data_IF_537850221270
#
_entry.id   IF_537850221270
#
_cell.length_a   1.000
_cell.length_b   1.000
_cell.length_c   1.000
_cell.angle_alpha   90.00
_cell.angle_beta   90.00
_cell.angle_gamma   90.00
#
_symmetry.space_group_name_H-M   'P 1'
#
loop_
_entity.id
_entity.type
_entity.pdbx_description
1 polymer ?
#
# COMPACT_ATOMS: atom_id res chain seq x y z
N UNK A 1 -5.98 -27.47 3.29
CA UNK A 1 -6.37 -27.35 1.92
C UNK A 1 -5.54 -25.97 1.85
N UNK A 2 -4.38 -25.46 1.42
CA UNK A 2 -3.48 -24.86 0.62
C UNK A 2 -4.08 -24.05 0.12
N UNK A 3 -4.78 -22.96 0.24
CA UNK A 3 -5.13 -21.72 -0.66
C UNK A 3 -4.46 -21.36 -1.72
N UNK A 4 -4.43 -21.86 -2.80
CA UNK A 4 -3.55 -20.84 -4.00
C UNK A 4 -3.25 -19.83 -3.88
N UNK A 5 -2.75 -19.22 -3.46
CA UNK A 5 -2.35 -17.40 -3.85
C UNK A 5 -1.66 -16.91 -4.87
N UNK A 6 -2.47 -16.72 -6.20
CA UNK A 6 -1.54 -16.02 -7.17
C UNK A 6 -0.90 -14.87 -6.71
N UNK A 7 -0.26 -14.69 -7.57
CA UNK A 7 1.00 -13.74 -7.03
C UNK A 7 0.81 -12.40 -7.13
N UNK A 8 -0.08 -11.77 -5.86
CA UNK A 8 -0.42 -10.68 -5.20
C UNK A 8 1.10 -9.38 -6.10
N UNK A 9 1.02 -8.15 -6.26
CA UNK A 9 1.67 -7.08 -6.60
C UNK A 9 3.07 -7.06 -5.73
N UNK A 10 3.79 -6.81 -5.88
CA UNK A 10 4.99 -6.97 -5.64
C UNK A 10 6.15 -5.87 -5.39
N UNK A 11 6.71 -5.11 -4.69
CA UNK A 11 7.89 -4.79 -4.67
C UNK A 11 9.03 -4.83 -4.01
N UNK A 12 10.44 -4.34 -5.32
CA UNK A 12 11.62 -4.62 -4.73
C UNK A 12 11.65 -4.56 -3.54
N UNK A 13 12.18 -5.27 -2.08
CA UNK A 13 12.44 -4.71 -1.06
C UNK A 13 13.69 -4.58 -0.09
N UNK A 14 14.53 -5.05 -1.36
CA UNK A 14 15.95 -4.88 -1.54
C UNK A 14 16.52 -3.46 -0.74
N UNK A 15 16.66 -2.14 -1.37
CA UNK A 15 16.65 -1.12 -0.61
C UNK A 15 15.77 -0.62 0.52
N UNK A 16 14.70 -1.15 0.87
CA UNK A 16 14.18 -1.19 2.12
C UNK A 16 14.84 -1.65 2.90
N UNK A 17 15.05 -2.85 2.64
CA UNK A 17 15.96 -3.29 3.81
C UNK A 17 17.56 -3.00 4.11
N UNK A 18 18.53 -2.39 3.40
CA UNK A 18 19.26 -1.91 3.74
C UNK A 18 19.14 -0.46 3.83
N UNK A 19 18.03 0.17 4.07
CA UNK A 19 17.83 1.50 5.01
C UNK A 19 17.26 1.81 6.48
N UNK A 20 16.63 0.12 6.42
CA UNK A 20 15.50 0.08 7.86
C UNK A 20 16.36 0.08 9.08
N UNK A 21 17.50 -0.33 9.32
CA UNK A 21 18.54 -0.02 10.66
C UNK A 21 18.64 1.02 10.86
N UNK A 22 19.11 2.40 10.12
CA UNK A 22 19.65 4.08 9.81
C UNK A 22 17.83 4.41 10.39
N UNK A 23 16.85 3.91 9.82
CA UNK A 23 15.65 4.76 10.37
C UNK A 23 15.17 4.71 11.14
N UNK A 24 15.25 3.12 11.59
CA UNK A 24 15.18 2.85 13.22
C UNK A 24 15.85 3.45 14.08
N UNK A 25 17.21 3.44 14.18
CA UNK A 25 18.02 4.62 15.03
C UNK A 25 17.97 6.06 15.15
N UNK A 26 17.53 6.26 13.71
CA UNK A 26 17.54 7.64 13.57
C UNK A 26 16.31 8.10 14.11
N UNK A 27 15.41 7.22 14.30
CA UNK A 27 13.85 7.69 14.39
C UNK A 27 13.13 9.00 13.35
N UNK A 28 13.46 8.32 11.82
CA UNK A 28 13.26 8.96 11.12
C UNK A 28 12.14 8.43 10.19
N UNK A 29 11.29 9.23 9.40
CA UNK A 29 10.15 8.56 8.56
C UNK A 29 11.07 8.31 7.34
N UNK A 30 10.63 7.15 6.96
CA UNK A 30 11.30 6.10 6.08
C UNK A 30 11.01 6.87 4.33
N UNK A 31 10.97 8.25 4.19
CA UNK A 31 11.19 8.84 3.05
C UNK A 31 11.13 8.15 2.29
N UNK A 32 12.32 7.78 1.34
CA UNK A 32 13.06 6.97 0.20
C UNK A 32 12.13 5.93 0.16
N UNK A 33 12.16 5.38 1.09
CA UNK A 33 10.84 3.85 1.11
C UNK A 33 9.87 3.74 0.65
N UNK A 34 9.41 4.96 1.46
CA UNK A 34 7.50 5.16 0.64
C UNK A 34 7.79 5.91 -0.77
N UNK A 35 8.84 6.60 -1.24
CA UNK A 35 9.33 7.15 -2.44
C UNK A 35 9.24 5.97 -3.26
N UNK A 36 9.68 4.92 -2.93
CA UNK A 36 9.51 3.50 -3.93
C UNK A 36 8.15 2.84 -3.92
N UNK A 37 7.56 2.68 -2.82
CA UNK A 37 5.96 2.27 -2.51
C UNK A 37 5.14 2.97 -3.73
N UNK A 38 5.26 4.42 -3.27
CA UNK A 38 4.91 5.54 -4.74
C UNK A 38 4.97 4.64 -5.86
N UNK A 39 6.35 4.77 -6.34
CA UNK A 39 6.35 4.60 -7.51
C UNK A 39 6.11 2.85 -8.02
N UNK A 40 6.38 2.47 -7.27
CA UNK A 40 5.81 0.78 -7.74
C UNK A 40 4.10 1.14 -7.66
N UNK A 41 3.22 1.54 -7.39
CA UNK A 41 1.65 1.79 -6.77
C UNK A 41 1.41 1.03 -5.99
N UNK A 42 2.07 1.04 -4.74
CA UNK A 42 1.31 -0.37 -3.57
C UNK A 42 0.93 0.25 -3.03
N UNK A 43 0.43 1.81 -2.76
CA UNK A 43 -0.31 2.56 -2.13
C UNK A 43 -2.17 2.13 -3.06
N UNK A 44 -2.20 1.77 -3.79
CA UNK A 44 -3.18 1.29 -4.88
C UNK A 44 -3.56 0.02 -4.86
N UNK A 45 -2.89 -0.87 -4.19
CA UNK A 45 -3.20 -2.56 -4.33
C UNK A 45 -4.37 -2.70 -3.48
N UNK A 46 -5.17 -2.71 -2.82
CA UNK A 46 -5.75 -2.79 -2.04
C UNK A 46 -7.08 -2.40 -3.05
N UNK A 47 -7.05 -1.40 -3.83
CA UNK A 47 -8.08 0.12 -4.54
C UNK A 47 -8.43 -0.93 -5.58
N UNK A 48 -10.13 -1.13 -5.45
CA UNK A 48 -10.32 -1.84 -7.22
C UNK A 48 -9.60 -0.63 -8.22
N UNK A 49 -9.98 -1.49 -9.17
CA UNK A 49 -9.24 -1.09 -10.54
C UNK A 49 -10.09 -0.13 -11.29
N UNK A 50 -11.41 0.09 -10.90
CA UNK A 50 -12.46 1.12 -11.42
C UNK A 50 -12.24 2.53 -10.67
N UNK A 51 -11.54 2.72 -9.35
CA UNK A 51 -10.81 3.68 -8.84
C UNK A 51 -9.06 3.59 -9.38
N UNK A 52 -8.65 3.41 -10.33
CA UNK A 52 -7.07 3.54 -10.21
C UNK A 52 -6.28 2.33 -9.31
N UNK A 53 -7.00 1.63 -9.14
CA UNK A 53 -5.80 0.86 -8.19
C UNK A 53 -5.43 -0.66 -8.65
N UNK A 54 -5.13 -1.80 -7.95
CA UNK A 54 -4.42 -2.64 -8.62
C UNK A 54 -5.58 -4.08 -8.12
N UNK A 55 -6.82 -3.92 -7.37
CA UNK A 55 -7.44 -4.82 -7.44
C UNK A 55 -7.25 -5.94 -6.52
N UNK A 56 -6.34 -6.10 -5.66
CA UNK A 56 -5.57 -7.22 -5.00
C UNK A 56 -6.72 -7.30 -3.57
N UNK A 57 -6.45 -9.16 -4.28
CA UNK A 57 -7.50 -9.42 -2.89
C UNK A 57 -7.01 -9.64 -1.68
N UNK A 58 -7.43 -9.78 -0.41
CA UNK A 58 -7.16 -9.73 1.25
C UNK A 58 -5.84 -10.78 0.90
N UNK A 59 -5.49 -12.01 0.69
CA UNK A 59 -4.46 -12.46 1.13
C UNK A 59 -3.65 -11.83 0.22
N UNK A 60 -3.28 -11.14 -1.35
CA UNK A 60 -2.65 -11.12 -2.03
C UNK A 60 -1.78 -9.90 -1.56
N UNK A 61 -2.86 -8.98 -0.81
CA UNK A 61 -2.87 -7.56 0.08
C UNK A 61 -1.54 -7.87 0.97
N UNK A 62 -2.30 -8.60 2.48
CA UNK A 62 -1.57 -9.32 3.21
C UNK A 62 -0.23 -9.56 3.40
N UNK A 63 0.01 -10.76 2.43
CA UNK A 63 1.38 -11.33 1.96
C UNK A 63 2.56 -9.72 1.30
N UNK A 64 1.72 -9.09 0.55
CA UNK A 64 2.18 -7.89 0.21
C UNK A 64 3.08 -6.98 1.16
N UNK A 65 2.12 -7.05 1.99
CA UNK A 65 2.75 -5.92 3.01
C UNK A 65 3.65 -6.80 4.32
N UNK A 66 3.51 -8.33 4.26
CA UNK A 66 4.22 -8.87 5.27
C UNK A 66 5.54 -8.95 4.58
N UNK A 67 5.66 -9.18 2.96
CA UNK A 67 7.21 -8.81 2.65
C UNK A 67 7.85 -7.34 3.18
N UNK A 68 7.23 -6.38 2.67
CA UNK A 68 7.68 -5.02 3.19
C UNK A 68 7.74 -4.85 4.37
N UNK A 69 7.22 -4.88 5.04
CA UNK A 69 6.94 -4.66 7.12
C UNK A 69 8.40 -5.54 7.48
N UNK A 70 8.73 -7.46 6.66
CA UNK A 70 9.90 -7.76 6.87
C UNK A 70 11.24 -7.26 6.22
N UNK A 71 11.09 -6.35 5.24
CA UNK A 71 12.44 -5.71 4.92
C UNK A 71 12.29 -4.40 5.78
N UNK A 72 11.73 -3.57 6.15
CA UNK A 72 11.51 -2.75 7.12
C UNK A 72 10.18 -2.40 7.83
N UNK A 73 10.10 -2.63 9.19
CA UNK A 73 9.11 -2.72 9.70
C UNK A 73 8.25 -1.29 9.57
N UNK A 74 8.78 -0.45 9.86
CA UNK A 74 8.67 0.90 9.84
C UNK A 74 7.63 1.59 8.59
N UNK A 75 8.22 1.34 7.27
CA UNK A 75 7.62 1.04 6.07
C UNK A 75 6.27 0.42 6.03
N UNK A 76 6.86 -0.57 6.11
CA UNK A 76 5.36 -1.74 6.46
C UNK A 76 3.95 -0.69 7.20
N UNK A 77 4.37 -0.44 8.21
CA UNK A 77 3.70 0.19 9.01
C UNK A 77 2.84 1.43 8.45
N UNK A 78 3.58 2.64 7.28
CA UNK A 78 3.28 3.44 6.88
C UNK A 78 2.24 2.70 5.47
N UNK A 79 2.36 1.85 4.76
CA UNK A 79 1.77 0.72 3.88
C UNK A 79 0.50 0.42 3.99
N UNK A 80 0.76 -0.18 5.54
CA UNK A 80 -0.95 -0.63 6.02
C UNK A 80 -1.70 0.17 6.85
N UNK A 81 -0.96 1.53 7.11
CA UNK A 81 -1.77 2.30 7.53
C UNK A 81 -2.69 3.08 6.28
N UNK A 82 -1.52 3.17 5.39
CA UNK A 82 -2.61 3.66 4.11
C UNK A 82 -3.65 3.16 3.80
N UNK A 83 -3.47 2.01 3.72
CA UNK A 83 -4.31 1.23 3.09
C UNK A 83 -5.39 0.90 4.06
N UNK A 84 -5.48 0.77 5.41
CA UNK A 84 -6.64 1.03 6.10
C UNK A 84 -7.45 2.48 5.76
N UNK A 85 -6.91 3.17 5.56
CA UNK A 85 -7.44 4.62 5.14
C UNK A 85 -8.04 4.73 3.84
N UNK A 86 -7.35 3.68 2.90
CA UNK A 86 -8.19 4.00 1.42
C UNK A 86 -9.02 2.84 1.63
N UNK A 87 -8.86 1.27 2.03
CA UNK A 87 -10.39 0.23 2.38
C UNK A 87 -11.09 1.18 3.05
N UNK A 88 -11.27 1.96 4.18
CA UNK A 88 -11.98 2.83 4.69
C UNK A 88 -13.18 3.88 3.59
N UNK A 89 -12.33 4.63 2.58
CA UNK A 89 -12.70 5.23 1.40
C UNK A 89 -13.70 4.30 0.66
N UNK A 90 -13.18 2.94 0.39
CA UNK A 90 -13.99 2.09 -0.26
C UNK A 90 -15.00 1.64 0.00
N UNK A 91 -14.67 0.88 1.11
CA UNK A 91 -16.38 0.90 2.19
C UNK A 91 -17.15 1.68 2.49
N UNK A 92 -16.68 3.18 2.28
CA UNK A 92 -17.61 4.47 2.00
C UNK A 92 -18.21 4.53 0.50
N UNK A 93 -17.04 4.45 -0.62
CA UNK A 93 -17.58 4.71 -1.80
C UNK A 93 -19.14 4.03 -2.02
N UNK A 94 -19.57 2.98 -1.81
CA UNK A 94 -20.22 2.66 -2.07
C UNK A 94 -20.66 1.91 -3.87
N UNK A 95 -21.73 2.50 -4.85
CA UNK A 95 -22.01 2.02 -6.16
C UNK A 95 -21.82 3.68 -6.85
N UNK A 96 -21.23 4.76 -6.10
CA UNK A 96 -20.97 5.69 -6.60
C UNK A 96 -19.34 5.43 -7.72
N UNK A 97 -20.15 6.50 -8.62
CA UNK A 97 -19.60 6.24 -10.01
C UNK A 97 -18.63 8.08 -10.29
N UNK A 98 -18.80 8.80 -8.86
CA UNK A 98 -18.15 10.08 -9.00
C UNK A 98 -18.71 10.91 -7.78
N UNK A 99 -17.61 12.16 -7.63
CA UNK A 99 -17.90 12.70 -6.39
C UNK A 99 -17.08 13.03 -5.05
N UNK A 100 -16.61 13.64 -4.39
CA UNK A 100 -15.35 13.75 -3.52
C UNK A 100 -14.86 12.47 -3.06
N UNK A 101 -15.72 12.06 -2.51
CA UNK A 101 -15.25 10.62 -2.07
C UNK A 101 -14.84 9.59 -2.69
N UNK A 102 -15.34 9.45 -4.31
CA UNK A 102 -14.58 9.00 -5.41
C UNK A 102 -12.77 9.26 -5.90
N UNK A 103 -12.97 10.78 -5.79
CA UNK A 103 -11.98 11.39 -6.04
C UNK A 103 -10.67 11.60 -4.61
N UNK A 104 -11.06 11.41 -3.39
CA UNK A 104 -10.43 10.89 -2.45
C UNK A 104 -10.10 9.72 -2.63
N UNK A 105 -10.84 8.22 -2.79
CA UNK A 105 -10.53 6.98 -3.00
C UNK A 105 -9.61 7.12 -4.19
N UNK A 106 -9.55 7.57 -5.37
CA UNK A 106 -8.56 7.70 -6.36
C UNK A 106 -7.51 8.47 -6.21
N UNK A 107 -7.28 9.45 -5.46
CA UNK A 107 -6.27 9.90 -5.13
C UNK A 107 -5.42 9.35 -4.25
N UNK A 108 -6.13 8.98 -3.13
CA UNK A 108 -4.93 7.83 -2.40
C UNK A 108 -4.69 6.61 -2.99
N UNK A 109 -5.14 6.02 -3.83
CA UNK A 109 -4.85 5.35 -4.71
C UNK A 109 -3.46 5.38 -5.34
N UNK A 110 -3.36 6.53 -6.02
CA UNK A 110 -2.03 7.31 -6.70
C UNK A 110 -1.04 7.57 -5.48
N UNK A 111 -1.33 7.85 -4.57
CA UNK A 111 -0.75 7.91 -3.45
C UNK A 111 -0.46 9.62 -3.28
N UNK A 112 -1.69 10.06 -3.53
CA UNK A 112 -1.36 11.97 -3.66
C UNK A 112 -1.37 11.97 -1.97
N UNK A 113 -0.64 12.91 -1.30
CA UNK A 113 -0.57 13.55 -0.33
C UNK A 113 0.63 12.51 0.91
N UNK A 114 0.83 11.55 0.27
CA UNK A 114 2.67 11.07 1.10
C UNK A 114 3.50 11.81 1.24
#
# INVERSE_FOLDING_TARGET
>A
MAVAVSAGPQVDVGPLADRAAAVDQEATFPRASVDELIAAGALGWSVPERFGGAGAGPVEYVTAIERVAGACASTGMVLVMHAVAAQTLAAGVGDREDGPLVDALAAAARGEHL
#
